data_IF_987928225710
#
_entry.id   IF_987928225710
#
_cell.length_a   1.000
_cell.length_b   1.000
_cell.length_c   1.000
_cell.angle_alpha   90.00
_cell.angle_beta   90.00
_cell.angle_gamma   90.00
#
_symmetry.space_group_name_H-M   'P 1'
#
loop_
_entity.id
_entity.type
_entity.pdbx_description
1 polymer ?
#
# COMPACT_ATOMS: atom_id res chain seq x y z
N UNK A 1 1.34 -5.92 17.43
CA UNK A 1 1.99 -5.86 16.30
C UNK A 1 1.94 -4.91 15.39
N UNK A 2 3.00 -4.46 14.80
CA UNK A 2 3.23 -3.47 13.89
C UNK A 2 2.37 -3.55 12.69
N UNK A 3 2.09 -2.47 11.97
CA UNK A 3 1.04 -1.86 11.37
C UNK A 3 1.52 -2.71 10.37
N UNK A 4 3.00 -1.69 9.68
CA UNK A 4 3.22 -2.62 8.88
C UNK A 4 3.68 -3.86 8.33
N UNK A 5 3.62 -4.47 9.25
CA UNK A 5 3.93 -6.15 9.41
C UNK A 5 2.58 -6.64 8.96
N UNK A 6 1.34 -5.80 8.72
CA UNK A 6 0.05 -6.74 7.77
C UNK A 6 0.80 -6.97 6.71
N UNK A 7 1.22 -6.08 5.82
CA UNK A 7 2.15 -6.46 4.25
C UNK A 7 2.71 -8.03 4.32
N UNK A 8 3.02 -8.62 5.01
CA UNK A 8 3.18 -10.00 5.14
C UNK A 8 2.29 -10.95 5.42
N UNK A 9 0.97 -10.76 5.89
CA UNK A 9 0.07 -12.08 6.29
C UNK A 9 -0.61 -12.34 5.03
N UNK A 10 -0.82 -13.70 4.79
CA UNK A 10 -1.08 -14.69 3.66
C UNK A 10 -2.59 -13.88 3.70
N UNK A 11 -3.31 -13.97 4.59
CA UNK A 11 -4.13 -13.55 4.66
C UNK A 11 -4.79 -12.08 4.08
N UNK A 12 -4.23 -11.05 3.62
CA UNK A 12 -4.38 -10.06 3.79
C UNK A 12 -5.04 -9.73 2.72
N UNK A 13 -5.05 -10.30 1.52
CA UNK A 13 -5.93 -10.32 0.36
C UNK A 13 -7.41 -10.87 0.42
N UNK A 14 -7.51 -11.90 1.30
CA UNK A 14 -8.80 -12.64 1.55
C UNK A 14 -9.39 -11.23 2.40
N UNK A 15 -9.18 -10.35 3.05
CA UNK A 15 -9.61 -9.53 4.18
C UNK A 15 -10.07 -8.33 3.59
N UNK A 16 -9.02 -7.74 2.44
CA UNK A 16 -9.28 -6.05 2.10
C UNK A 16 -9.92 -6.05 0.67
N UNK A 17 -9.59 -7.34 -0.12
CA UNK A 17 -10.63 -7.29 -1.51
C UNK A 17 -11.88 -7.29 -1.39
N UNK A 18 -12.38 -7.65 -0.81
CA UNK A 18 -13.61 -7.66 -0.68
C UNK A 18 -14.50 -5.91 -0.37
N UNK A 19 -13.65 -5.41 0.05
CA UNK A 19 -13.92 -3.69 0.83
C UNK A 19 -13.14 -3.28 -0.23
N UNK A 20 -12.37 -3.21 -1.05
CA UNK A 20 -11.70 -2.53 -1.82
C UNK A 20 -11.74 -2.83 -3.53
N UNK A 21 -12.96 -3.45 -3.79
CA UNK A 21 -13.53 -4.08 -5.28
C UNK A 21 -12.28 -5.13 -6.10
N UNK A 22 -11.11 -5.85 -5.54
CA UNK A 22 -10.59 -6.19 -6.00
C UNK A 22 -9.18 -6.56 -5.89
N UNK A 23 -8.03 -6.28 -6.65
CA UNK A 23 -6.85 -6.11 -6.24
C UNK A 23 -6.72 -4.50 -5.73
N UNK A 24 -5.78 -4.22 -5.09
CA UNK A 24 -5.40 -2.90 -4.12
C UNK A 24 -3.95 -2.63 -4.10
N UNK A 25 -3.50 -1.34 -3.97
CA UNK A 25 -2.37 -0.51 -3.62
C UNK A 25 -2.31 -0.44 -1.82
N UNK A 26 -1.10 -0.98 -1.13
CA UNK A 26 -0.71 -1.00 0.14
C UNK A 26 0.37 0.28 0.24
N UNK A 27 0.56 1.12 1.06
CA UNK A 27 1.62 2.23 1.39
C UNK A 27 1.68 1.31 3.31
N UNK A 28 3.57 1.45 3.05
CA UNK A 28 3.91 1.73 4.49
C UNK A 28 4.73 2.73 5.15
N UNK A 29 4.19 3.54 4.94
CA UNK A 29 5.67 5.19 5.07
C UNK A 29 6.21 4.71 6.35
N UNK A 30 5.95 4.40 7.54
CA UNK A 30 6.45 4.10 9.00
C UNK A 30 5.93 2.44 9.14
N UNK A 31 7.11 2.19 10.16
CA UNK A 31 6.49 1.15 10.90
C UNK A 31 4.83 0.62 11.50
N UNK A 32 4.35 1.56 11.64
CA UNK A 32 3.10 1.96 13.02
C UNK A 32 2.33 2.80 12.05
N UNK A 33 1.92 2.73 10.50
CA UNK A 33 1.44 2.95 9.67
C UNK A 33 1.23 2.02 8.30
N UNK A 34 -0.14 1.77 8.08
CA UNK A 34 -1.11 0.96 7.31
C UNK A 34 -1.86 1.45 6.26
N UNK A 35 -1.85 1.88 5.18
CA UNK A 35 -2.35 2.10 4.37
C UNK A 35 -3.36 1.49 3.15
N UNK A 36 -4.46 1.33 2.45
CA UNK A 36 -4.74 0.29 1.63
C UNK A 36 -5.86 0.80 0.84
N UNK A 37 -5.97 0.69 -0.13
CA UNK A 37 -6.88 1.46 -1.36
C UNK A 37 -6.94 0.93 -2.87
N UNK A 38 -8.46 1.28 -3.21
CA UNK A 38 -8.70 0.62 -4.74
C UNK A 38 -7.49 1.62 -5.71
N UNK A 39 -7.27 0.69 -6.79
CA UNK A 39 -6.57 1.53 -7.71
C UNK A 39 -7.49 2.63 -8.64
N UNK A 40 -8.81 2.47 -8.39
CA UNK A 40 -9.92 3.48 -8.69
C UNK A 40 -10.36 4.27 -7.89
N UNK A 41 -10.24 5.81 -8.35
CA UNK A 41 -9.73 6.23 -9.90
C UNK A 41 -8.63 6.70 -9.53
N UNK A 42 -8.11 6.63 -11.03
CA UNK A 42 -6.34 7.05 -10.74
C UNK A 42 -5.88 8.62 -10.24
N UNK A 43 -6.63 9.57 -10.18
CA UNK A 43 -6.51 10.81 -9.27
C UNK A 43 -6.32 10.48 -8.02
N UNK A 44 -6.57 9.48 -7.28
CA UNK A 44 -6.62 9.04 -6.09
C UNK A 44 -5.45 8.31 -5.41
N UNK A 45 -4.98 7.50 -6.98
CA UNK A 45 -3.58 7.08 -6.44
C UNK A 45 -2.42 8.09 -6.39
N UNK A 46 -3.05 8.47 -7.45
CA UNK A 46 -1.80 10.14 -7.37
C UNK A 46 -1.69 11.16 -6.16
N UNK A 47 -2.86 11.14 -5.84
CA UNK A 47 -2.98 11.58 -4.16
C UNK A 47 -2.21 11.09 -3.05
N UNK A 48 -2.58 9.66 -2.73
CA UNK A 48 -2.09 8.68 -2.06
C UNK A 48 -0.80 8.57 -2.54
N UNK A 49 -0.37 8.40 -3.40
CA UNK A 49 1.44 8.80 -3.72
C UNK A 49 2.31 9.80 -3.16
N UNK A 50 1.65 11.00 -3.07
CA UNK A 50 2.10 12.40 -2.35
C UNK A 50 2.10 11.95 -0.96
N UNK A 51 1.02 11.63 -0.57
CA UNK A 51 0.62 11.67 0.77
C UNK A 51 1.99 10.66 2.07
N UNK A 52 1.60 9.73 0.79
CA UNK A 52 2.60 8.57 1.58
C UNK A 52 4.25 8.73 1.78
N UNK A 53 4.60 9.67 0.32
CA UNK A 53 5.93 10.49 0.32
C UNK A 53 6.12 11.22 1.49
N UNK A 54 5.12 12.16 1.63
CA UNK A 54 5.33 13.41 2.73
C UNK A 54 5.21 12.79 4.26
N UNK A 55 3.88 11.62 4.48
CA UNK A 55 4.07 10.47 5.91
C UNK A 55 5.71 10.22 5.93
N UNK A 56 6.34 9.55 4.78
CA UNK A 56 7.71 8.64 5.01
C UNK A 56 8.94 9.83 5.30
N UNK A 57 8.90 11.19 4.44
CA UNK A 57 9.61 11.60 5.20
C UNK A 57 9.82 12.45 6.89
N UNK A 58 8.31 12.44 7.53
CA UNK A 58 8.40 13.44 8.76
C UNK A 58 7.84 12.22 9.48
N UNK A 59 7.45 10.89 9.59
CA UNK A 59 7.07 10.00 10.50
C UNK A 59 8.06 8.86 10.66
N UNK A 60 8.37 9.12 12.39
CA UNK A 60 9.13 7.85 13.10
C UNK A 60 9.33 6.91 12.42
N UNK A 61 10.61 6.38 12.28
CA UNK A 61 10.92 4.88 11.71
C UNK A 61 9.98 4.46 10.30
N UNK A 62 10.72 4.68 9.82
CA UNK A 62 10.48 4.89 7.84
C UNK A 62 10.77 3.75 7.43
N UNK A 63 9.42 3.08 6.48
CA UNK A 63 9.68 2.35 6.25
C UNK A 63 9.78 2.11 4.64
N UNK A 64 8.84 2.25 3.97
CA UNK A 64 8.73 2.89 2.25
C UNK A 64 8.21 3.86 1.64
N UNK A 65 8.72 4.54 0.98
CA UNK A 65 7.49 5.64 -0.22
C UNK A 65 6.42 4.81 -0.98
N UNK A 66 6.82 3.56 -1.43
CA UNK A 66 6.09 3.28 -2.67
C UNK A 66 4.45 2.43 -2.34
N UNK A 67 4.07 2.54 -3.40
CA UNK A 67 2.76 1.75 -3.49
C UNK A 67 3.07 0.42 -3.86
N UNK A 68 2.57 -0.49 -3.04
CA UNK A 68 2.69 -2.23 -3.33
C UNK A 68 1.24 -2.09 -3.76
N UNK A 69 1.69 -2.87 -4.97
CA UNK A 69 0.38 -3.71 -5.89
C UNK A 69 -0.33 -4.92 -5.04
N UNK A 70 -1.24 -5.27 -4.68
CA UNK A 70 -1.40 -6.49 -4.51
C UNK A 70 -2.69 -6.81 -4.77
N UNK A 71 -2.34 -8.63 -5.39
CA UNK A 71 -3.48 -9.59 -5.53
C UNK A 71 -3.38 -10.75 -5.46
N UNK A 72 -4.24 -11.70 -5.39
CA UNK A 72 -4.36 -12.65 -4.62
C UNK A 72 -3.04 -13.51 -4.48
N UNK A 73 -2.23 -13.00 -5.41
CA UNK A 73 -1.17 -13.96 -5.55
C UNK A 73 -0.11 -13.38 -4.15
N UNK A 74 -0.30 -12.22 -3.44
CA UNK A 74 0.73 -11.38 -2.51
C UNK A 74 1.16 -10.45 -3.18
N UNK A 75 2.20 -9.55 -3.50
CA UNK A 75 3.02 -8.26 -3.65
C UNK A 75 3.26 -8.32 -5.34
N UNK A 76 2.57 -8.01 -5.71
CA UNK A 76 3.13 -8.54 -7.09
C UNK A 76 4.17 -7.35 -7.96
N UNK A 77 4.18 -6.21 -7.61
CA UNK A 77 5.44 -5.57 -7.96
C UNK A 77 4.82 -3.77 -7.12
N UNK A 78 5.84 -2.70 -7.44
CA UNK A 78 5.25 -1.47 -7.10
C UNK A 78 4.87 -0.48 -7.95
N UNK A 79 3.93 0.30 -8.10
CA UNK A 79 3.61 1.01 -8.68
C UNK A 79 4.76 1.87 -9.63
N UNK A 80 5.96 2.33 -8.80
CA UNK A 80 7.36 2.70 -9.68
C UNK A 80 7.80 1.64 -10.62
N UNK A 81 7.84 0.48 -10.32
CA UNK A 81 7.99 -0.72 -11.66
C UNK A 81 6.91 -1.02 -12.40
N UNK A 82 5.81 -0.48 -12.06
CA UNK A 82 4.37 -1.56 -13.13
C UNK A 82 4.23 -0.27 -13.97
N UNK A 83 4.91 0.67 -14.07
CA UNK A 83 4.74 2.48 -14.37
C UNK A 83 6.15 2.60 -15.74
N UNK A 84 6.97 1.74 -15.89
CA UNK A 84 7.79 1.82 -16.74
C UNK A 84 7.85 0.22 -17.75
#
# INVERSE_FOLDING_TARGET
GYDAARLLLSSLFERLAPELDGDFYVATPARDMFVAMSGEPPEFVERLRQRVAQDYERLPYPISSDLFYVTRDGVAGTLGDLAA
#
